data_IF_976884955876
#
_entry.id   IF_976884955876
#
_cell.length_a   1.000
_cell.length_b   1.000
_cell.length_c   1.000
_cell.angle_alpha   90.00
_cell.angle_beta   90.00
_cell.angle_gamma   90.00
#
_symmetry.space_group_name_H-M   'P 1'
#
loop_
_entity.id
_entity.type
_entity.pdbx_description
1 polymer ?
#
# COMPACT_ATOMS: atom_id res chain seq x y z
N UNK A 1 -23.12 1.19 12.90
CA UNK A 1 -22.78 1.59 11.76
C UNK A 1 -23.39 -0.08 11.08
N UNK A 2 -23.80 -0.76 10.54
CA UNK A 2 -23.20 -1.68 10.18
C UNK A 2 -22.29 -2.40 9.25
N UNK A 3 -21.74 -2.93 9.25
CA UNK A 3 -20.91 -3.83 8.02
C UNK A 3 -21.35 -3.77 6.42
N UNK A 4 -21.25 -3.41 5.44
CA UNK A 4 -21.84 -3.27 4.36
C UNK A 4 -20.59 -3.63 3.31
N UNK A 5 -20.93 -4.65 2.21
CA UNK A 5 -20.10 -4.65 1.37
C UNK A 5 -19.60 -3.47 0.49
N UNK A 6 -20.88 -2.60 0.18
CA UNK A 6 -20.54 -1.21 -0.30
C UNK A 6 -19.72 -0.23 0.82
N UNK A 7 -19.91 -0.14 2.20
CA UNK A 7 -19.41 0.31 2.83
C UNK A 7 -17.59 -0.08 2.34
N UNK A 8 -17.52 -1.33 2.73
CA UNK A 8 -15.97 -2.07 2.91
C UNK A 8 -15.20 -1.59 1.13
N UNK A 9 -15.92 -1.64 0.30
CA UNK A 9 -15.48 -1.55 -0.84
C UNK A 9 -15.18 0.53 -0.95
N UNK A 10 -16.09 1.33 0.14
CA UNK A 10 -16.24 2.50 -0.40
C UNK A 10 -14.42 2.80 1.03
N UNK A 11 -14.51 2.16 1.45
CA UNK A 11 -13.40 2.26 2.49
C UNK A 11 -12.15 1.75 1.23
N UNK A 12 -11.90 0.82 0.70
CA UNK A 12 -10.84 0.22 -0.36
C UNK A 12 -10.67 1.90 -1.19
N UNK A 13 -11.80 2.29 -1.69
CA UNK A 13 -11.62 3.44 -2.47
C UNK A 13 -10.47 5.24 -1.89
N UNK A 14 -11.19 5.03 -0.59
CA UNK A 14 -10.16 5.73 0.16
C UNK A 14 -9.07 5.70 0.40
N UNK A 15 -8.45 4.43 0.56
CA UNK A 15 -7.20 4.15 0.75
C UNK A 15 -6.58 3.98 -0.69
N UNK A 16 -6.74 3.82 -1.67
CA UNK A 16 -6.48 3.98 -2.64
C UNK A 16 -6.73 5.44 -3.27
N UNK A 17 -7.24 6.12 -3.16
CA UNK A 17 -7.08 7.89 -3.16
C UNK A 17 -6.20 8.80 -2.43
N UNK A 18 -6.17 7.65 -1.14
CA UNK A 18 -4.78 8.13 -0.40
C UNK A 18 -3.58 7.38 -0.81
N UNK A 19 -3.15 6.73 -1.94
CA UNK A 19 -2.19 6.53 -2.83
C UNK A 19 -1.68 7.58 -3.58
N UNK A 20 -2.74 7.89 -4.08
CA UNK A 20 -2.23 9.46 -4.93
C UNK A 20 -2.05 10.52 -4.30
N UNK A 21 -2.32 11.18 -3.01
CA UNK A 21 -2.13 11.92 -2.59
C UNK A 21 -0.42 11.80 -1.78
N UNK A 22 -0.31 10.44 -1.87
CA UNK A 22 1.04 10.34 -1.36
C UNK A 22 2.39 10.02 -2.22
N UNK A 23 1.26 9.75 -3.76
CA UNK A 23 2.41 9.64 -5.01
C UNK A 23 2.39 10.95 -5.25
N UNK A 24 1.58 12.01 -4.96
CA UNK A 24 2.21 13.09 -5.38
C UNK A 24 3.19 14.18 -4.53
N UNK A 25 3.64 13.57 -3.53
CA UNK A 25 4.93 14.12 -2.63
C UNK A 25 6.06 13.88 -3.41
N UNK A 26 6.74 14.78 -3.45
CA UNK A 26 7.80 14.57 -3.60
C UNK A 26 9.21 15.23 -3.24
N UNK A 27 10.14 13.99 -3.17
CA UNK A 27 11.39 14.53 -2.64
C UNK A 27 11.77 16.39 -2.61
N UNK A 28 12.28 16.79 -1.77
CA UNK A 28 12.68 18.44 -2.11
C UNK A 28 13.60 18.65 -3.41
N UNK A 29 13.60 19.48 -3.89
CA UNK A 29 15.42 19.12 -5.02
C UNK A 29 16.19 20.11 -4.56
N UNK A 30 17.75 19.27 -4.06
CA UNK A 30 18.35 19.62 -3.47
C UNK A 30 19.31 20.30 -4.68
N UNK A 31 18.91 19.86 -5.77
CA UNK A 31 19.99 20.46 -7.07
C UNK A 31 21.22 21.75 -6.63
N UNK A 32 20.28 22.50 -6.33
CA UNK A 32 21.09 23.93 -6.16
C UNK A 32 21.85 24.12 -5.17
N UNK A 33 21.59 23.16 -4.16
CA UNK A 33 22.43 23.01 -2.77
C UNK A 33 23.66 22.47 -3.03
N UNK A 34 23.17 20.60 -3.83
CA UNK A 34 24.04 19.89 -4.26
C UNK A 34 25.67 20.74 -5.45
N UNK A 35 25.00 21.52 -5.89
CA UNK A 35 25.95 22.53 -7.04
C UNK A 35 26.72 23.00 -6.18
N UNK A 36 26.47 24.34 -5.04
CA UNK A 36 27.30 25.19 -4.14
C UNK A 36 28.18 23.83 -3.97
N UNK A 37 28.35 22.84 -2.78
CA UNK A 37 28.93 22.21 -2.05
C UNK A 37 29.44 21.67 -3.15
N UNK A 38 29.11 21.23 -4.67
CA UNK A 38 30.50 20.39 -5.41
C UNK A 38 31.88 20.80 -4.88
N UNK A 39 32.70 18.95 -4.61
CA UNK A 39 33.73 18.81 -4.24
C UNK A 39 33.89 18.89 -2.66
N UNK A 40 32.23 18.82 -1.91
CA UNK A 40 32.66 18.16 -0.30
C UNK A 40 31.77 16.88 -0.49
N UNK A 41 32.08 16.37 0.38
CA UNK A 41 31.38 14.94 0.67
C UNK A 41 29.91 15.22 0.98
N UNK A 42 29.75 16.32 1.48
CA UNK A 42 27.97 16.58 1.90
C UNK A 42 27.11 16.76 0.49
N UNK A 43 27.55 16.82 -0.07
CA UNK A 43 26.68 17.11 -1.79
C UNK A 43 26.62 15.63 -1.71
N UNK A 44 27.09 14.90 -1.88
CA UNK A 44 26.85 13.37 -2.18
C UNK A 44 26.24 12.87 -1.10
N UNK A 45 25.91 13.38 0.07
CA UNK A 45 24.98 12.56 1.41
C UNK A 45 24.34 13.51 0.81
N UNK A 46 23.75 14.71 0.72
CA UNK A 46 22.55 15.22 0.23
C UNK A 46 21.74 14.46 -0.35
N UNK A 47 22.52 13.97 -1.82
CA UNK A 47 21.80 13.24 -2.92
C UNK A 47 21.38 12.25 -2.22
N UNK A 48 21.60 11.14 -1.69
CA UNK A 48 21.60 10.15 -1.60
C UNK A 48 20.24 9.78 -0.07
N UNK A 49 20.08 11.64 0.63
CA UNK A 49 18.97 11.97 1.18
C UNK A 49 17.78 11.86 0.29
N UNK A 50 18.13 12.47 -0.75
CA UNK A 50 16.75 12.97 -2.16
C UNK A 50 16.45 11.81 -2.30
N UNK A 51 17.51 10.82 -2.48
CA UNK A 51 16.98 9.45 -3.11
C UNK A 51 16.31 8.53 -2.76
N UNK A 52 16.90 8.87 -0.83
CA UNK A 52 16.61 7.77 -0.17
C UNK A 52 14.89 8.16 0.11
N UNK A 53 14.64 9.36 0.44
CA UNK A 53 13.55 9.99 1.04
C UNK A 53 11.95 9.68 -0.58
N UNK A 54 12.76 9.59 -1.74
CA UNK A 54 11.93 9.64 -2.96
C UNK A 54 11.39 7.84 -2.92
N UNK A 55 12.77 7.41 -2.32
CA UNK A 55 12.48 5.64 -2.70
C UNK A 55 11.18 5.28 -1.23
N UNK A 56 11.59 5.52 0.03
CA UNK A 56 10.48 6.07 0.43
C UNK A 56 9.13 6.63 0.57
N UNK A 57 8.48 7.44 -0.22
CA UNK A 57 7.84 7.69 -0.72
C UNK A 57 7.01 6.67 -1.64
N UNK A 58 7.83 5.75 -2.75
CA UNK A 58 7.60 5.27 -4.06
C UNK A 58 7.05 3.58 -2.82
N UNK A 59 7.79 3.63 -1.87
CA UNK A 59 7.20 1.85 -1.40
C UNK A 59 5.97 2.69 -0.04
N UNK A 60 5.71 3.48 0.57
CA UNK A 60 4.56 3.59 1.21
C UNK A 60 3.61 3.68 0.26
N UNK A 61 3.57 4.60 -0.85
CA UNK A 61 2.66 4.57 -2.16
C UNK A 61 2.15 2.90 -2.47
N UNK A 62 3.18 2.47 -2.80
CA UNK A 62 2.87 0.67 -2.84
C UNK A 62 2.02 -0.14 -1.91
N UNK A 63 2.49 0.32 -0.90
CA UNK A 63 1.50 -0.21 0.34
C UNK A 63 0.48 0.11 0.88
N UNK A 64 -0.43 1.07 0.30
CA UNK A 64 -1.74 2.34 0.17
C UNK A 64 -2.46 1.36 -0.97
N UNK A 65 -2.01 1.24 -2.34
CA UNK A 65 -2.02 -0.03 -3.16
C UNK A 65 -2.13 -1.03 -2.75
N UNK A 66 -1.55 -2.09 -2.18
CA UNK A 66 -1.72 -3.34 -2.04
C UNK A 66 -3.25 -3.43 -0.49
N UNK A 67 -2.89 -2.23 0.42
CA UNK A 67 -4.03 -2.58 1.48
C UNK A 67 -5.33 -2.43 0.16
N UNK A 68 -5.36 -1.61 -0.28
CA UNK A 68 -6.75 -0.77 -1.37
C UNK A 68 -7.09 -2.56 -1.74
N UNK A 69 -6.41 -3.43 -2.57
CA UNK A 69 -6.36 -4.48 -3.36
C UNK A 69 -6.81 -5.74 -2.26
N UNK A 70 -6.04 -5.41 -1.37
CA UNK A 70 -6.14 -6.86 -0.12
C UNK A 70 -7.75 -6.26 0.46
N UNK A 71 -8.62 -5.37 0.68
CA UNK A 71 -9.90 -5.16 1.02
C UNK A 71 -10.97 -5.09 0.16
N UNK A 72 -10.28 -5.05 -1.93
CA UNK A 72 -11.35 -5.33 -2.57
C UNK A 72 -11.38 -6.73 -2.66
N UNK A 73 -10.49 -7.73 -2.51
CA UNK A 73 -10.34 -9.05 -2.74
C UNK A 73 -11.21 -9.53 -1.82
N UNK A 74 -10.82 -9.41 -0.65
CA UNK A 74 -11.51 -10.49 0.49
C UNK A 74 -13.35 -9.22 0.35
N UNK A 75 -13.48 -8.40 0.40
CA UNK A 75 -14.73 -8.02 0.37
C UNK A 75 -15.77 -8.78 -1.32
N UNK A 76 -14.89 -8.58 -2.02
CA UNK A 76 -15.50 -9.79 -3.63
C UNK A 76 -15.70 -10.99 -3.15
N UNK A 77 -14.83 -11.86 -2.49
CA UNK A 77 -14.23 -12.97 -2.47
C UNK A 77 -15.68 -13.62 -1.08
N UNK A 78 -15.58 -12.15 -0.09
CA UNK A 78 -16.92 -12.90 1.07
C UNK A 78 -18.23 -12.87 0.10
N UNK A 79 -18.70 -11.75 -0.77
CA UNK A 79 -20.03 -11.50 -1.39
C UNK A 79 -20.12 -12.88 -2.56
N UNK A 80 -19.04 -13.20 -3.09
CA UNK A 80 -19.18 -14.57 -3.88
C UNK A 80 -19.66 -15.72 -3.19
N UNK A 81 -18.72 -16.06 -2.05
CA UNK A 81 -19.10 -17.22 -1.38
C UNK A 81 -20.03 -17.07 -0.58
N UNK A 82 -20.45 -16.04 0.07
CA UNK A 82 -21.88 -15.97 0.71
C UNK A 82 -22.87 -16.31 0.29
N UNK A 83 -23.27 -15.66 -1.17
CA UNK A 83 -24.05 -16.38 -2.47
C UNK A 83 -24.10 -17.41 -3.45
N UNK A 84 -22.82 -17.82 -3.05
CA UNK A 84 -23.25 -19.45 -3.94
C UNK A 84 -22.65 -20.48 -3.13
N UNK A 85 -21.90 -20.37 -1.75
CA UNK A 85 -21.71 -21.88 -0.96
C UNK A 85 -22.73 -22.06 0.35
N UNK A 86 -23.08 -23.32 0.55
CA UNK A 86 -24.03 -23.49 1.53
C UNK A 86 -22.94 -23.13 3.03
N UNK A 87 -23.60 -23.32 3.89
CA UNK A 87 -22.99 -22.65 5.25
C UNK A 87 -21.69 -23.69 5.57
N UNK A 88 -21.16 -24.74 5.82
CA UNK A 88 -20.19 -25.12 6.22
C UNK A 88 -19.24 -25.10 5.33
N UNK A 89 -19.31 -25.21 3.77
CA UNK A 89 -18.30 -24.98 2.60
C UNK A 89 -17.43 -23.45 2.95
N UNK A 90 -18.90 -22.53 2.86
CA UNK A 90 -18.50 -21.13 2.95
C UNK A 90 -17.61 -20.65 3.77
N UNK A 91 -17.74 -21.27 5.66
CA UNK A 91 -17.16 -20.94 6.69
C UNK A 91 -15.22 -21.47 6.05
N UNK A 92 -15.19 -22.69 5.44
CA UNK A 92 -14.13 -22.91 5.20
C UNK A 92 -13.27 -22.49 4.05
N UNK A 93 -13.57 -21.96 2.82
CA UNK A 93 -13.20 -20.96 1.89
C UNK A 93 -12.89 -19.57 2.71
N UNK A 94 -13.76 -19.13 3.40
CA UNK A 94 -13.69 -17.62 4.25
C UNK A 94 -12.26 -17.73 5.00
N UNK A 95 -12.45 -18.90 5.78
CA UNK A 95 -10.91 -18.80 6.45
C UNK A 95 -9.80 -18.96 5.77
N UNK A 96 -9.83 -19.43 4.25
CA UNK A 96 -8.92 -20.12 3.41
C UNK A 96 -8.28 -18.67 3.36
N UNK A 97 -9.31 -17.15 2.84
CA UNK A 97 -9.13 -16.22 2.34
C UNK A 97 -8.65 -15.39 3.17
N UNK A 98 -9.00 -15.09 4.51
CA UNK A 98 -8.27 -14.43 5.66
C UNK A 98 -6.66 -15.15 5.51
N UNK A 99 -6.81 -16.42 5.79
CA UNK A 99 -5.53 -16.57 6.10
C UNK A 99 -4.07 -16.06 5.20
N UNK A 100 -4.89 -16.14 3.45
CA UNK A 100 -4.28 -15.61 2.48
C UNK A 100 -3.87 -13.99 2.67
N UNK A 101 -4.56 -13.54 2.90
CA UNK A 101 -5.08 -12.08 3.24
C UNK A 101 -3.88 -11.48 4.37
N UNK A 102 -3.85 -12.50 5.60
CA UNK A 102 -2.96 -12.44 6.82
C UNK A 102 -1.56 -12.07 6.34
N UNK A 103 -1.14 -13.68 5.80
CA UNK A 103 0.39 -13.53 4.72
C UNK A 103 0.21 -12.39 3.91
N UNK A 104 -0.34 -11.67 2.88
CA UNK A 104 0.06 -10.18 2.25
C UNK A 104 0.11 -9.42 2.97
N UNK A 105 -0.50 -9.20 4.36
CA UNK A 105 -0.24 -7.91 5.13
C UNK A 105 1.21 -8.23 5.85
N UNK A 106 1.72 -9.68 5.82
CA UNK A 106 2.80 -9.56 6.44
C UNK A 106 3.55 -9.16 5.32
N UNK A 107 4.08 -9.65 3.65
CA UNK A 107 4.66 -9.44 2.80
C UNK A 107 4.49 -7.47 2.81
N UNK A 108 3.66 -7.05 3.12
CA UNK A 108 3.90 -5.33 2.89
C UNK A 108 4.92 -4.47 3.99
N UNK A 109 4.89 -5.61 5.17
CA UNK A 109 6.24 -5.49 5.91
C UNK A 109 7.30 -5.21 5.83
N UNK A 110 7.75 -6.04 4.60
CA UNK A 110 8.84 -6.72 4.48
C UNK A 110 9.43 -6.26 3.16
N UNK A 111 8.56 -5.61 2.25
CA UNK A 111 8.85 -4.68 1.09
C UNK A 111 9.69 -3.60 1.29
N UNK A 112 11.07 -3.63 1.30
CA UNK A 112 12.36 -3.25 1.04
C UNK A 112 12.32 -2.03 -0.46
N UNK A 113 12.64 -1.02 -0.31
CA UNK A 113 13.27 -0.11 -1.43
C UNK A 113 14.05 -1.04 -2.30
N UNK A 114 13.76 -1.38 -3.85
CA UNK A 114 14.26 -1.95 -4.69
C UNK A 114 15.93 -1.05 -4.89
#
# INVERSE_FOLDING_TARGET
MAVSPENVRAGANKIADAKTVVAGISAPDASAAMAGLSGLATATALAGVQQAVTDSLHVIGGRYEKMAELIRGAVTAFVFVSATLDPPTRAAVLSGVVNKSLMSMGDLNSATPA
#
